data_IF_812468373692
#
_entry.id   IF_812468373692
#
_cell.length_a   1.000
_cell.length_b   1.000
_cell.length_c   1.000
_cell.angle_alpha   90.00
_cell.angle_beta   90.00
_cell.angle_gamma   90.00
#
_symmetry.space_group_name_H-M   'P 1'
#
loop_
_entity.id
_entity.type
_entity.pdbx_description
1 polymer ?
#
# COMPACT_ATOMS: atom_id res chain seq x y z
N UNK A 1 -4.94 0.80 14.63
CA UNK A 1 -4.81 0.83 13.51
C UNK A 1 -5.49 1.04 12.92
N UNK A 2 -5.83 2.12 12.24
CA UNK A 2 -7.11 2.25 11.57
C UNK A 2 -7.14 1.86 9.81
N UNK A 3 -6.98 1.16 9.92
CA UNK A 3 -6.54 0.33 8.18
C UNK A 3 -7.32 1.37 7.22
N UNK A 4 -7.15 1.47 6.09
CA UNK A 4 -6.04 1.21 5.70
C UNK A 4 -4.37 1.81 6.13
N UNK A 5 -4.91 3.09 7.37
CA UNK A 5 -3.65 3.74 7.57
C UNK A 5 -3.00 3.20 8.60
N UNK A 6 -1.98 3.19 8.21
CA UNK A 6 -1.06 3.72 9.77
C UNK A 6 -0.63 5.45 10.04
N UNK A 7 -0.52 5.00 11.41
CA UNK A 7 0.19 6.29 12.19
C UNK A 7 1.15 6.54 12.40
N UNK A 8 2.11 6.25 11.65
CA UNK A 8 3.56 5.82 11.92
C UNK A 8 4.11 5.89 10.24
N UNK A 9 5.63 6.63 10.21
CA UNK A 9 5.99 6.38 8.78
C UNK A 9 6.49 5.07 8.62
N UNK A 10 6.18 4.59 7.38
CA UNK A 10 6.54 2.86 6.63
C UNK A 10 6.78 3.51 5.54
N UNK A 11 7.82 1.64 4.57
CA UNK A 11 8.11 1.92 3.48
C UNK A 11 6.86 2.14 2.26
N UNK A 12 5.85 1.96 2.74
CA UNK A 12 4.08 2.61 1.85
C UNK A 12 4.12 3.81 2.07
N UNK A 13 4.61 4.37 1.33
CA UNK A 13 3.91 6.23 1.52
C UNK A 13 3.56 6.19 0.22
N UNK A 14 1.69 6.57 0.47
CA UNK A 14 0.77 6.98 -0.26
C UNK A 14 0.73 8.43 -0.57
N UNK A 15 1.26 9.30 -1.29
CA UNK A 15 0.55 11.11 -2.05
C UNK A 15 -0.86 10.86 -2.49
N UNK A 16 -1.93 11.24 -1.67
CA UNK A 16 -3.02 12.03 -2.41
C UNK A 16 -3.03 13.35 -2.29
N UNK A 17 -2.98 14.40 -3.53
CA UNK A 17 -2.85 15.02 -3.82
C UNK A 17 -2.34 16.23 -3.34
N UNK A 18 -2.40 16.60 -2.47
CA UNK A 18 -1.25 17.43 -1.74
C UNK A 18 -0.66 16.54 0.11
N UNK A 19 -1.30 15.89 0.46
CA UNK A 19 -1.50 15.16 1.16
C UNK A 19 -0.51 13.48 1.47
N UNK A 20 0.18 13.31 1.89
CA UNK A 20 1.45 11.83 1.91
C UNK A 20 0.41 11.36 3.67
N UNK A 21 0.17 9.84 2.97
CA UNK A 21 -0.29 9.05 4.31
C UNK A 21 1.06 7.73 4.04
N UNK A 22 0.81 7.11 5.20
CA UNK A 22 1.41 5.56 5.13
C UNK A 22 0.76 4.57 5.60
N UNK A 23 1.04 3.42 4.64
CA UNK A 23 0.06 2.18 5.19
C UNK A 23 0.51 1.20 5.92
N UNK A 24 0.56 0.17 6.45
CA UNK A 24 0.92 -1.18 7.05
C UNK A 24 1.18 -2.02 6.05
N UNK A 25 1.13 -2.18 5.07
CA UNK A 25 1.57 -3.28 4.69
C UNK A 25 1.33 -3.01 2.68
N UNK A 26 2.18 -4.01 1.74
CA UNK A 26 1.40 -3.64 0.29
C UNK A 26 0.51 -3.97 -0.23
N UNK A 27 -0.41 -4.20 0.86
CA UNK A 27 -1.87 -4.15 0.33
C UNK A 27 -2.42 -2.66 0.36
N UNK A 28 -2.49 -2.61 2.09
CA UNK A 28 -2.88 -1.71 2.35
C UNK A 28 -2.35 -0.23 1.63
N UNK A 29 -1.22 -0.35 0.82
CA UNK A 29 -1.33 0.65 0.23
C UNK A 29 -2.34 1.49 -0.85
N UNK A 30 -3.02 0.12 -1.48
CA UNK A 30 -3.44 0.08 -2.69
C UNK A 30 -5.09 0.14 -1.94
N UNK A 31 -5.63 0.36 -0.73
CA UNK A 31 -6.76 0.73 -0.25
C UNK A 31 -6.73 1.74 0.31
N UNK A 32 -5.52 3.28 1.00
CA UNK A 32 -5.99 4.07 0.94
C UNK A 32 -6.13 4.98 -0.42
N UNK A 33 -6.08 5.25 -1.39
CA UNK A 33 -6.77 5.77 -2.39
C UNK A 33 -8.05 5.41 -2.83
N UNK A 34 -8.15 3.86 -2.54
CA UNK A 34 -9.51 3.65 -2.88
C UNK A 34 -10.39 3.86 -1.91
N UNK A 35 -9.97 3.86 -0.65
CA UNK A 35 -10.52 4.48 1.01
C UNK A 35 -11.30 6.32 0.55
N UNK A 36 -10.09 6.74 0.24
CA UNK A 36 -10.55 8.45 -0.13
C UNK A 36 -11.06 8.08 -1.90
N UNK A 37 -11.47 7.93 -2.38
CA UNK A 37 -11.82 7.68 -3.98
C UNK A 37 -11.15 8.75 -4.40
N UNK A 38 -9.71 9.08 -4.72
CA UNK A 38 -8.87 9.77 -5.30
C UNK A 38 -7.23 8.94 -5.69
N UNK A 39 -6.88 9.70 -6.81
CA UNK A 39 -6.08 9.31 -7.35
C UNK A 39 -4.60 9.24 -6.67
N UNK A 40 -3.80 8.42 -6.69
CA UNK A 40 -2.59 8.56 -6.20
C UNK A 40 -1.42 8.49 -6.45
N UNK A 41 -0.38 8.84 -6.12
CA UNK A 41 1.16 8.26 -6.03
C UNK A 41 1.98 7.40 -5.32
N UNK A 42 2.10 5.83 -5.18
CA UNK A 42 2.78 5.44 -3.98
C UNK A 42 3.92 5.08 -4.05
N UNK A 43 4.74 5.37 -3.15
CA UNK A 43 6.67 5.14 -3.30
C UNK A 43 6.11 3.75 -2.25
N UNK A 44 6.86 2.65 -2.77
CA UNK A 44 6.63 1.34 -1.83
C UNK A 44 8.40 0.83 -2.00
N UNK A 45 9.22 0.22 -0.95
CA UNK A 45 10.02 -0.27 -0.85
C UNK A 45 9.69 -1.52 -0.85
N UNK A 46 10.70 -2.87 -1.78
CA UNK A 46 10.36 -4.17 -1.80
C UNK A 46 11.40 -4.65 -0.64
N UNK A 47 10.76 -5.64 -0.54
CA UNK A 47 11.27 -6.49 0.87
C UNK A 47 12.76 -7.12 0.58
N UNK A 48 13.54 -7.27 -0.48
CA UNK A 48 14.35 -8.00 -0.66
C UNK A 48 15.62 -6.98 -1.55
N UNK A 49 15.43 -5.76 -1.29
CA UNK A 49 16.80 -4.84 -1.24
C UNK A 49 16.21 -3.03 -0.78
N UNK A 50 16.72 -2.63 -1.64
CA UNK A 50 16.98 -1.05 -1.92
C UNK A 50 16.02 -0.18 -2.75
N UNK A 51 15.69 -0.91 -3.70
CA UNK A 51 14.86 -0.64 -4.37
C UNK A 51 13.28 -0.49 -4.46
N UNK A 52 12.85 0.96 -4.88
CA UNK A 52 11.52 1.04 -4.47
C UNK A 52 10.65 1.28 -5.65
N UNK A 53 9.56 1.12 -5.77
CA UNK A 53 8.40 1.08 -7.08
C UNK A 53 7.70 1.95 -6.77
N UNK A 54 7.60 2.72 -7.82
CA UNK A 54 6.54 3.95 -8.13
C UNK A 54 5.09 3.58 -8.79
N UNK A 55 3.82 3.41 -8.19
CA UNK A 55 2.88 2.96 -8.33
C UNK A 55 1.97 4.39 -8.44
N UNK A 56 1.35 4.46 -10.07
CA UNK A 56 0.23 5.60 -9.87
C UNK A 56 -0.89 5.03 -10.10
N UNK A 57 -1.97 5.46 -9.35
CA UNK A 57 -3.72 5.39 -9.37
C UNK A 57 -4.23 6.67 -9.55
N UNK A 58 -4.97 6.13 -11.16
CA UNK A 58 -5.12 6.76 -11.67
C UNK A 58 -6.86 6.68 -12.72
N UNK A 59 -8.02 7.16 -12.32
CA UNK A 59 -9.18 6.97 -12.79
C UNK A 59 -9.33 5.29 -12.24
N UNK A 60 -9.09 5.47 -10.71
CA UNK A 60 -9.82 4.10 -10.00
C UNK A 60 -8.72 3.15 -10.22
N UNK A 61 -7.94 3.21 -11.51
CA UNK A 61 -7.17 1.99 -12.34
C UNK A 61 -5.31 2.31 -11.95
N UNK A 62 -5.07 0.56 -11.39
CA UNK A 62 -3.21 0.92 -10.79
C UNK A 62 -2.86 1.11 -12.04
N UNK A 63 -1.74 2.15 -12.74
CA UNK A 63 -0.93 2.24 -14.18
C UNK A 63 0.56 1.69 -13.52
N UNK A 64 0.69 0.51 -13.11
CA UNK A 64 1.90 -0.30 -13.12
C UNK A 64 2.15 -1.27 -13.50
N UNK A 65 3.38 -2.02 -14.39
CA UNK A 65 3.47 -3.51 -14.83
C UNK A 65 4.36 -3.99 -13.92
N UNK A 66 4.36 -4.75 -13.55
CA UNK A 66 4.83 -5.80 -12.55
C UNK A 66 4.64 -5.76 -10.90
N UNK A 67 5.77 -6.36 -10.67
CA UNK A 67 5.56 -6.61 -9.14
C UNK A 67 5.35 -7.76 -8.47
N UNK A 68 5.11 -8.26 -7.19
CA UNK A 68 4.33 -9.21 -6.40
C UNK A 68 3.79 -8.34 -5.09
N UNK A 69 2.97 -9.15 -4.60
CA UNK A 69 2.03 -8.79 -3.68
C UNK A 69 2.09 -9.99 -3.03
N UNK A 70 3.10 -10.71 -1.75
CA UNK A 70 3.20 -11.60 -1.01
C UNK A 70 1.89 -11.34 0.04
N UNK A 71 0.86 -12.78 0.20
CA UNK A 71 0.25 -13.13 1.20
C UNK A 71 0.77 -13.99 1.72
N UNK A 72 1.05 -14.57 3.54
CA UNK A 72 1.55 -15.82 3.94
C UNK A 72 0.50 -16.70 4.27
N UNK A 73 -0.36 -16.21 4.49
CA UNK A 73 -1.80 -16.55 4.87
C UNK A 73 -2.63 -16.71 4.21
N UNK A 74 -3.75 -17.80 4.03
CA UNK A 74 -4.89 -17.80 2.83
C UNK A 74 -5.76 -16.71 3.30
N UNK A 75 -6.19 -16.12 1.81
CA UNK A 75 -7.18 -14.99 1.85
C UNK A 75 -8.58 -15.04 3.07
N UNK A 76 -8.54 -16.20 3.32
CA UNK A 76 -9.51 -16.56 4.90
C UNK A 76 -9.49 -16.34 5.88
N UNK A 77 -7.61 -16.25 6.20
CA UNK A 77 -6.99 -15.95 7.40
C UNK A 77 -6.93 -14.83 7.29
N UNK A 78 -6.76 -13.64 6.41
CA UNK A 78 -5.88 -12.39 5.86
C UNK A 78 -6.37 -11.51 7.48
N UNK A 79 -6.75 -11.63 8.20
CA UNK A 79 -6.77 -10.68 9.40
C UNK A 79 -6.25 -11.38 10.49
N UNK A 80 -5.29 -12.62 10.82
CA UNK A 80 -4.84 -13.86 11.78
C UNK A 80 -3.18 -13.03 11.22
N UNK A 81 -2.95 -12.69 10.14
CA UNK A 81 -1.70 -11.48 9.58
C UNK A 81 -1.35 -10.17 10.17
N UNK A 82 -2.52 -9.66 10.67
CA UNK A 82 -2.20 -8.25 11.26
C UNK A 82 -1.19 -7.95 12.28
N UNK A 83 -0.75 -9.11 12.71
CA UNK A 83 0.86 -8.74 14.21
C UNK A 83 2.13 -9.22 13.03
N UNK A 84 1.91 -9.50 12.17
CA UNK A 84 3.40 -10.04 11.23
C UNK A 84 3.27 -8.92 10.44
N UNK A 85 2.24 -8.40 9.93
CA UNK A 85 2.64 -6.89 8.54
C UNK A 85 2.82 -5.88 9.63
#
# INVERSE_FOLDING_TARGET
MANPFSALPTKFKVQVGQVAYWANCAWDMLGIPAALHQDAVIEAGYEDGEETAVLTISNDQLQHSGGVIHFPLPVQQWYDDLILT
#
